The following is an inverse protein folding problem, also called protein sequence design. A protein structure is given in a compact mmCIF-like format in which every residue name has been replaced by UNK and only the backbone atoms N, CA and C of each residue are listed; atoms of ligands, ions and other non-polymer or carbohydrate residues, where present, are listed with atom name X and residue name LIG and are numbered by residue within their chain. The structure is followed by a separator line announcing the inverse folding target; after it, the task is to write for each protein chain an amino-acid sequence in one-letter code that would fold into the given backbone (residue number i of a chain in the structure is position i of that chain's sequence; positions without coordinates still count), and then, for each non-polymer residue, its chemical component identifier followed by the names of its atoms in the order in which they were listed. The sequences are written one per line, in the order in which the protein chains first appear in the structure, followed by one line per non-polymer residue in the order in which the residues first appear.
data_IF_776363521709
#
_entry.id   IF_776363521709
#
_cell.length_a   1.000
_cell.length_b   1.000
_cell.length_c   1.000
_cell.angle_alpha   90.00
_cell.angle_beta   90.00
_cell.angle_gamma   90.00
#
_symmetry.space_group_name_H-M   'P 1'
#
loop_
_entity.id
_entity.type
_entity.pdbx_description
1 polymer ?
#
# COMPACT_ATOMS: atom_id res chain seq x y z
N UNK A 1 -40.03 5.01 13.10
CA UNK A 1 -38.79 5.18 11.45
C UNK A 1 -38.42 6.20 11.69
N UNK A 2 -37.31 5.95 11.03
CA UNK A 2 -36.04 7.27 11.03
C UNK A 2 -36.28 6.99 8.83
N UNK A 3 -35.72 8.48 8.69
CA UNK A 3 -35.74 8.76 7.00
C UNK A 3 -34.53 7.38 6.79
N UNK A 4 -33.52 6.89 7.08
CA UNK A 4 -32.83 6.01 6.44
C UNK A 4 -33.36 4.88 6.58
N UNK A 5 -34.06 4.37 7.50
CA UNK A 5 -35.09 3.15 7.68
C UNK A 5 -36.15 3.09 6.29
N UNK A 6 -36.46 4.58 5.99
CA UNK A 6 -37.50 4.10 4.93
C UNK A 6 -36.66 4.35 3.67
N UNK A 7 -35.40 4.49 3.61
CA UNK A 7 -34.37 4.49 2.22
C UNK A 7 -33.45 3.22 2.28
N UNK A 8 -33.90 2.22 2.96
CA UNK A 8 -33.20 0.91 2.92
C UNK A 8 -33.83 0.11 2.12
N UNK A 9 -33.49 -1.11 1.23
CA UNK A 9 -33.82 -2.18 0.58
C UNK A 9 -34.68 -3.48 1.51
N UNK A 10 -34.41 -3.17 2.72
CA UNK A 10 -34.61 -3.92 3.47
C UNK A 10 -35.27 -3.56 5.04
N UNK A 11 -35.47 -3.79 5.61
CA UNK A 11 -36.01 -3.94 7.26
C UNK A 11 -35.31 -4.87 8.39
N UNK A 12 -34.52 -4.27 9.19
CA UNK A 12 -33.65 -4.51 10.37
C UNK A 12 -34.58 -5.16 11.14
N UNK A 13 -34.03 -6.77 11.46
CA UNK A 13 -34.55 -7.65 12.64
C UNK A 13 -34.16 -7.21 13.92
N UNK A 14 -34.19 -6.56 14.73
CA UNK A 14 -33.36 -6.07 15.79
C UNK A 14 -33.00 -7.08 16.77
N UNK A 15 -31.22 -7.35 16.62
CA UNK A 15 -30.51 -8.02 18.07
C UNK A 15 -30.60 -9.74 17.08
N UNK A 16 -30.98 -9.64 15.86
CA UNK A 16 -30.96 -11.10 15.53
C UNK A 16 -29.71 -11.13 14.43
N UNK A 17 -28.90 -12.30 14.73
CA UNK A 17 -27.86 -12.25 13.31
C UNK A 17 -28.19 -13.88 12.67
N UNK A 18 -27.53 -13.61 11.64
CA UNK A 18 -27.49 -14.72 10.68
C UNK A 18 -25.73 -15.02 10.37
N UNK A 19 -25.69 -16.23 10.25
CA UNK A 19 -24.48 -16.65 9.83
C UNK A 19 -24.59 -17.82 8.72
N UNK A 20 -23.61 -17.82 7.84
CA UNK A 20 -23.72 -18.76 6.61
C UNK A 20 -22.80 -18.54 5.24
N UNK A 21 -23.10 -19.09 4.64
CA UNK A 21 -22.39 -18.66 3.23
C UNK A 21 -23.17 -17.86 1.99
N UNK A 22 -22.30 -17.44 1.25
CA UNK A 22 -22.97 -16.19 0.35
C UNK A 22 -22.92 -16.88 -1.35
N UNK A 23 -24.36 -16.70 -1.47
CA UNK A 23 -24.52 -16.97 -3.09
C UNK A 23 -24.98 -15.92 -3.83
N UNK A 24 -24.15 -15.74 -4.89
CA UNK A 24 -24.88 -14.61 -5.60
C UNK A 24 -26.31 -15.29 -6.34
N UNK A 25 -26.74 -14.32 -6.68
CA UNK A 25 -28.62 -14.64 -7.42
C UNK A 25 -28.61 -13.76 -8.69
N UNK A 26 -27.89 -12.59 -8.83
CA UNK A 26 -28.72 -11.71 -9.68
C UNK A 26 -26.96 -11.50 -10.67
N UNK A 27 -26.35 -12.20 -11.10
CA UNK A 27 -25.10 -12.67 -11.64
C UNK A 27 -24.65 -11.36 -12.81
N UNK A 28 -25.75 -11.33 -13.32
CA UNK A 28 -26.17 -10.13 -14.51
C UNK A 28 -26.40 -8.70 -14.10
N UNK A 29 -27.08 -8.61 -12.56
CA UNK A 29 -26.93 -7.28 -11.91
C UNK A 29 -25.73 -6.70 -12.75
N UNK A 30 -25.87 -4.83 -13.23
CA UNK A 30 -24.51 -4.11 -13.93
C UNK A 30 -23.83 -4.03 -12.66
N UNK A 31 -24.21 -3.84 -10.90
CA UNK A 31 -23.28 -3.87 -10.19
C UNK A 31 -22.50 -4.93 -10.01
N UNK A 32 -22.93 -6.24 -9.72
CA UNK A 32 -22.71 -7.68 -9.66
C UNK A 32 -21.38 -7.93 -11.03
N UNK A 33 -21.76 -7.57 -12.12
CA UNK A 33 -21.46 -7.75 -13.33
C UNK A 33 -19.94 -7.01 -13.26
N UNK A 34 -20.13 -6.07 -13.05
CA UNK A 34 -18.76 -5.25 -12.47
C UNK A 34 -17.57 -5.78 -11.10
N UNK A 35 -18.11 -6.74 -10.93
CA UNK A 35 -17.22 -7.32 -10.27
C UNK A 35 -16.51 -8.67 -10.68
N UNK A 36 -15.05 -9.21 -10.18
CA UNK A 36 -14.94 -10.37 -10.93
C UNK A 36 -15.43 -11.60 -9.67
N UNK A 37 -16.29 -12.01 -9.75
CA UNK A 37 -17.13 -12.80 -8.22
C UNK A 37 -17.02 -14.33 -9.00
N UNK A 38 -15.99 -14.84 -8.24
CA UNK A 38 -16.31 -16.22 -8.42
C UNK A 38 -16.80 -17.35 -7.76
N UNK A 39 -17.68 -18.32 -8.14
CA UNK A 39 -18.10 -19.16 -6.35
C UNK A 39 -17.33 -19.51 -5.98
N UNK A 40 -16.99 -19.46 -4.54
CA UNK A 40 -16.68 -20.05 -3.79
C UNK A 40 -15.43 -19.74 -2.94
N UNK A 41 -15.25 -18.30 -3.46
CA UNK A 41 -14.16 -17.52 -2.58
C UNK A 41 -14.48 -17.67 -1.26
N UNK A 42 -13.03 -16.94 -0.66
CA UNK A 42 -12.80 -17.35 0.85
C UNK A 42 -13.93 -16.70 1.34
N UNK A 43 -14.04 -15.03 1.54
CA UNK A 43 -15.39 -14.40 2.52
C UNK A 43 -16.58 -15.30 2.03
N UNK A 44 -16.79 -15.59 0.79
CA UNK A 44 -18.24 -16.20 0.41
C UNK A 44 -18.55 -17.66 1.16
N UNK A 45 -17.62 -18.44 1.79
CA UNK A 45 -17.72 -19.75 2.53
C UNK A 45 -18.79 -19.57 3.81
N UNK A 46 -18.22 -18.63 4.50
CA UNK A 46 -18.74 -18.20 5.96
C UNK A 46 -19.11 -16.53 6.19
N UNK A 47 -20.11 -16.22 6.12
CA UNK A 47 -20.03 -14.75 6.69
C UNK A 47 -21.05 -14.70 7.86
N UNK A 48 -21.12 -13.18 8.42
CA UNK A 48 -21.88 -12.85 9.52
C UNK A 48 -22.33 -12.01 9.12
N UNK A 49 -23.89 -11.41 9.49
CA UNK A 49 -24.73 -10.72 9.23
C UNK A 49 -25.33 -10.11 10.11
N UNK A 50 -26.40 -9.13 10.19
CA UNK A 50 -27.77 -8.69 10.67
C UNK A 50 -28.98 -9.57 9.42
N UNK A 51 -29.79 -9.90 10.67
CA UNK A 51 -30.94 -10.16 9.98
C UNK A 51 -31.94 -9.34 9.46
N UNK A 52 -32.01 -9.83 8.18
CA UNK A 52 -32.97 -8.96 7.48
C UNK A 52 -33.94 -9.62 6.69
N UNK A 53 -35.08 -8.52 6.82
CA UNK A 53 -36.21 -9.14 5.59
C UNK A 53 -36.13 -7.74 4.55
N UNK A 54 -36.42 -8.52 3.23
CA UNK A 54 -36.51 -7.59 1.66
C UNK A 54 -37.91 -7.10 1.95
N UNK A 55 -37.55 -5.57 1.31
CA UNK A 55 -38.86 -5.29 1.32
C UNK A 55 -39.55 -5.05 -0.47
N UNK A 56 -40.86 -5.21 -0.47
CA UNK A 56 -41.37 -5.25 -1.59
C UNK A 56 -41.01 -3.91 -2.50
N UNK A 57 -40.41 -4.91 -3.81
CA UNK A 57 -40.00 -4.16 -4.64
C UNK A 57 -37.88 -3.72 -4.79
N UNK A 58 -37.92 -4.18 -3.49
CA UNK A 58 -36.02 -4.36 -4.02
C UNK A 58 -35.24 -5.64 -4.51
N UNK A 59 -34.33 -5.31 -4.67
CA UNK A 59 -33.53 -6.58 -5.94
C UNK A 59 -32.66 -6.84 -4.91
N UNK A 60 -32.89 -8.59 -4.27
CA UNK A 60 -31.85 -8.90 -3.28
C UNK A 60 -30.87 -9.71 -4.90
N UNK A 61 -29.15 -9.22 -4.82
CA UNK A 61 -28.40 -9.18 -5.25
C UNK A 61 -27.61 -10.75 -5.13
N UNK A 62 -27.21 -10.74 -3.82
CA UNK A 62 -26.65 -11.96 -2.81
C UNK A 62 -27.46 -12.46 -1.65
N UNK A 63 -27.45 -13.67 -1.50
CA UNK A 63 -28.20 -14.00 -0.28
C UNK A 63 -27.45 -15.06 0.67
N UNK A 64 -27.52 -15.36 1.77
CA UNK A 64 -26.84 -15.59 2.96
C UNK A 64 -27.30 -16.69 3.21
N UNK A 65 -26.66 -17.98 3.35
CA UNK A 65 -27.63 -19.56 3.09
C UNK A 65 -27.11 -20.40 4.45
N UNK A 66 -27.53 -20.97 5.28
CA UNK A 66 -27.26 -21.84 6.32
C UNK A 66 -28.51 -22.53 6.71
N UNK A 67 -29.15 -23.54 5.61
CA UNK A 67 -30.51 -24.11 6.28
C UNK A 67 -31.77 -23.19 6.17
N UNK A 68 -31.77 -22.33 6.54
CA UNK A 68 -32.33 -20.98 5.92
C UNK A 68 -32.15 -19.65 5.58
N UNK A 69 -32.30 -18.63 5.45
CA UNK A 69 -31.63 -17.64 4.58
C UNK A 69 -32.11 -16.16 4.66
N UNK A 70 -31.05 -15.37 4.77
CA UNK A 70 -31.04 -13.80 4.78
C UNK A 70 -30.48 -13.30 3.50
N UNK A 71 -31.15 -12.14 3.02
CA UNK A 71 -30.45 -10.63 2.11
C UNK A 71 -29.57 -10.46 2.48
N UNK A 72 -28.42 -10.77 2.02
CA UNK A 72 -27.16 -10.56 1.83
C UNK A 72 -26.67 -8.69 1.27
N UNK A 73 -26.86 -8.80 -0.05
CA UNK A 73 -26.80 -7.73 -0.53
C UNK A 73 -28.29 -7.20 -1.45
N UNK A 74 -28.72 -6.13 -0.98
CA UNK A 74 -29.93 -5.33 -1.39
C UNK A 74 -29.98 -4.57 -2.23
N UNK A 75 -30.47 -3.97 -3.03
CA UNK A 75 -30.65 -2.43 -3.63
C UNK A 75 -32.00 -2.17 -4.06
N UNK A 76 -32.67 -1.14 -4.12
CA UNK A 76 -33.48 -0.56 -4.44
C UNK A 76 -33.39 1.27 -4.96
N UNK A 77 -34.27 1.41 -5.87
CA UNK A 77 -34.64 2.82 -6.20
C UNK A 77 -35.40 3.32 -4.84
N UNK A 78 -34.54 4.60 -4.37
CA UNK A 78 -35.39 5.63 -3.85
C UNK A 78 -35.26 6.87 -4.36
N UNK A 79 -36.35 7.66 -4.32
CA UNK A 79 -36.60 8.82 -5.41
C UNK A 79 -35.61 8.69 -6.27
N UNK A 80 -34.77 9.43 -6.49
CA UNK A 80 -33.95 9.86 -7.51
C UNK A 80 -32.78 8.99 -7.16
N UNK A 81 -32.45 8.46 -6.50
CA UNK A 81 -31.45 7.83 -6.23
C UNK A 81 -31.43 6.26 -5.89
N UNK A 82 -30.13 5.50 -5.59
CA UNK A 82 -29.98 4.03 -5.74
C UNK A 82 -30.08 3.96 -4.07
N UNK A 83 -30.33 2.74 -3.47
CA UNK A 83 -30.02 2.83 -2.20
C UNK A 83 -29.62 1.26 -1.99
N UNK A 84 -28.51 0.50 -0.99
CA UNK A 84 -27.64 -0.50 -1.21
C UNK A 84 -27.52 -0.93 0.59
N UNK A 85 -28.17 -2.25 0.71
CA UNK A 85 -27.49 -2.47 1.86
C UNK A 85 -27.08 -3.94 1.91
N UNK A 86 -25.75 -3.78 2.68
CA UNK A 86 -25.28 -5.50 3.06
C UNK A 86 -25.47 -5.38 4.54
N UNK A 87 -25.58 -6.95 4.23
CA UNK A 87 -26.26 -8.03 6.08
C UNK A 87 -24.71 -7.45 7.03
N UNK A 88 -23.46 -7.85 6.06
CA UNK A 88 -22.46 -8.40 7.33
C UNK A 88 -21.82 -7.17 7.20
N UNK A 89 -20.77 -7.04 8.14
CA UNK A 89 -19.79 -5.43 8.36
C UNK A 89 -19.04 -5.84 6.86
N UNK A 90 -18.82 -5.21 6.60
CA UNK A 90 -17.56 -4.38 5.63
C UNK A 90 -16.17 -4.31 6.16
N UNK A 91 -16.14 -4.18 7.87
CA UNK A 91 -15.04 -3.56 8.21
C UNK A 91 -14.34 -4.54 9.14
N UNK A 92 -12.93 -4.28 9.49
CA UNK A 92 -12.13 -5.60 10.15
C UNK A 92 -13.04 -6.44 11.04
N UNK A 93 -13.90 -5.94 11.45
CA UNK A 93 -14.95 -6.66 12.86
C UNK A 93 -15.23 -8.06 12.39
N UNK A 94 -16.61 -7.46 11.21
CA UNK A 94 -16.78 -8.60 10.39
C UNK A 94 -16.70 -8.76 9.17
N UNK A 95 -15.78 -8.11 8.66
CA UNK A 95 -15.57 -8.11 7.16
C UNK A 95 -13.96 -8.47 6.98
N UNK A 96 -13.45 -9.25 8.10
CA UNK A 96 -11.80 -9.11 7.74
C UNK A 96 -11.42 -10.05 6.38
N UNK A 97 -11.95 -10.82 6.21
CA UNK A 97 -11.95 -11.82 5.25
C UNK A 97 -12.44 -11.21 3.64
N UNK A 98 -13.16 -10.47 3.59
CA UNK A 98 -13.84 -9.90 2.38
C UNK A 98 -12.75 -8.87 2.63
N UNK A 99 -12.60 -7.78 3.19
CA UNK A 99 -11.26 -6.72 3.19
C UNK A 99 -10.08 -7.73 2.91
N UNK A 100 -9.64 -8.59 2.62
CA UNK A 100 -8.57 -8.94 1.89
C UNK A 100 -8.82 -9.72 0.65
N UNK A 101 -9.99 -9.93 0.52
CA UNK A 101 -9.76 -10.03 -1.30
C UNK A 101 -9.31 -8.97 -2.43
N UNK A 102 -8.94 -9.59 -3.62
CA UNK A 102 -7.59 -9.03 -4.13
C UNK A 102 -8.73 -7.58 -4.81
N UNK A 103 -10.06 -7.58 -5.00
CA UNK A 103 -10.68 -6.84 -5.83
C UNK A 103 -11.81 -6.01 -4.53
N UNK A 104 -11.47 -6.13 -3.39
CA UNK A 104 -12.38 -5.14 -2.30
C UNK A 104 -12.02 -3.87 -2.40
N UNK A 105 -11.28 -2.86 -3.18
CA UNK A 105 -11.15 -1.84 -3.16
C UNK A 105 -12.25 -1.21 -4.23
N UNK A 106 -11.69 -2.83 -5.62
CA UNK A 106 -12.76 -2.08 -6.60
C UNK A 106 -14.07 -2.27 -6.36
N UNK A 107 -15.12 -3.59 -5.26
CA UNK A 107 -16.07 -3.67 -4.85
C UNK A 107 -16.86 -2.07 -4.24
N UNK A 108 -15.71 -1.42 -3.42
CA UNK A 108 -15.93 -0.33 -2.69
C UNK A 108 -16.58 0.55 -3.97
N UNK A 109 -15.34 0.76 -4.73
CA UNK A 109 -15.61 1.85 -5.75
C UNK A 109 -16.43 1.97 -6.87
N UNK A 110 -16.85 0.72 -7.14
CA UNK A 110 -18.20 0.26 -7.88
C UNK A 110 -19.11 0.85 -7.55
N UNK A 111 -19.67 0.18 -6.14
CA UNK A 111 -20.87 0.30 -5.57
C UNK A 111 -20.72 2.39 -5.26
N UNK A 112 -19.40 2.90 -4.88
CA UNK A 112 -20.61 4.07 -4.96
C UNK A 112 -20.56 4.91 -6.63
N UNK A 113 -20.10 4.48 -7.44
CA UNK A 113 -20.26 4.40 -8.92
C UNK A 113 -22.26 4.37 -9.05
N UNK A 114 -22.19 2.90 -8.56
CA UNK A 114 -23.30 2.36 -8.50
C UNK A 114 -24.66 3.14 -8.28
N UNK A 115 -24.36 3.57 -6.86
CA UNK A 115 -25.15 4.41 -6.02
C UNK A 115 -25.25 5.90 -6.87
N UNK A 116 -24.01 6.53 -7.51
CA UNK A 116 -24.52 7.82 -7.67
C UNK A 116 -24.91 7.85 -9.28
N UNK A 117 -24.98 6.62 -9.67
CA UNK A 117 -26.03 6.53 -10.92
C UNK A 117 -25.11 6.65 -11.96
N UNK A 118 -23.28 6.96 -11.43
CA UNK A 118 -22.54 6.98 -12.78
C UNK A 118 -22.17 5.31 -13.53
N UNK A 119 -21.51 5.67 -15.09
CA UNK A 119 -21.14 4.72 -15.72
C UNK A 119 -20.36 3.49 -14.66
N UNK A 120 -20.92 2.45 -15.38
CA UNK A 120 -19.80 1.14 -14.18
C UNK A 120 -18.19 0.78 -15.03
N UNK A 121 -17.58 0.09 -14.57
CA UNK A 121 -16.40 -0.20 -16.10
C UNK A 121 -17.31 -1.03 -17.15
N UNK A 122 -16.75 -0.95 -18.20
CA UNK A 122 -17.01 -1.99 -18.78
C UNK A 122 -15.40 -3.36 -18.89
N UNK A 123 -14.79 -2.69 -18.60
CA UNK A 123 -13.69 -3.64 -18.24
C UNK A 123 -13.21 -3.68 -16.69
N UNK A 124 -13.82 -4.66 -15.51
CA UNK A 124 -13.02 -4.62 -14.02
C UNK A 124 -11.46 -4.95 -14.26
N UNK A 125 -11.02 -5.37 -15.30
CA UNK A 125 -9.96 -6.11 -14.84
C UNK A 125 -8.58 -4.88 -14.95
N UNK A 126 -8.75 -4.18 -16.11
CA UNK A 126 -8.32 -2.97 -16.40
C UNK A 126 -8.24 -1.77 -15.48
N UNK A 127 -9.30 -1.48 -14.60
CA UNK A 127 -9.55 -0.92 -13.84
C UNK A 127 -8.95 -1.39 -12.71
N UNK A 128 -9.16 -2.59 -12.23
CA UNK A 128 -8.16 -2.91 -10.99
C UNK A 128 -6.79 -3.22 -11.12
N UNK A 129 -6.10 -2.89 -12.80
CA UNK A 129 -4.58 -2.87 -12.94
C UNK A 129 -4.50 -1.46 -12.75
N UNK A 130 -5.46 -0.45 -13.23
CA UNK A 130 -5.10 1.15 -12.79
C UNK A 130 -4.75 1.38 -11.36
N UNK A 131 -5.80 0.72 -10.68
CA UNK A 131 -6.06 0.96 -8.85
C UNK A 131 -4.49 0.35 -8.74
N UNK A 132 -4.39 -0.71 -8.86
CA UNK A 132 -2.96 -1.57 -8.82
C UNK A 132 -1.54 -0.13 -8.85
N UNK A 133 -2.10 -0.26 -9.93
CA UNK A 133 -0.94 0.84 -10.65
C UNK A 133 -0.52 2.23 -9.60
N UNK A 134 -1.70 2.82 -9.21
CA UNK A 134 -1.89 3.84 -8.43
C UNK A 134 -1.10 3.53 -6.80
N UNK A 135 -1.03 2.62 -6.22
CA UNK A 135 -1.00 2.32 -5.08
C UNK A 135 1.00 2.03 -4.97
N UNK A 136 1.06 1.24 -6.47
CA UNK A 136 2.46 1.06 -6.97
C UNK A 136 3.43 2.40 -6.89
N UNK A 137 3.06 2.95 -7.96
CA UNK A 137 3.30 4.52 -7.69
C UNK A 137 3.47 5.32 -6.43
N UNK A 138 2.57 5.32 -5.58
CA UNK A 138 2.67 5.79 -4.14
C UNK A 138 3.72 5.35 -3.27
N UNK A 139 3.81 3.67 -3.43
CA UNK A 139 4.69 3.10 -2.48
C UNK A 139 6.03 3.02 -3.40
N UNK A 140 6.60 3.06 -4.71
CA UNK A 140 7.63 3.58 -5.34
C UNK A 140 8.32 5.01 -5.00
N UNK A 141 7.31 5.81 -5.04
CA UNK A 141 8.00 7.35 -4.74
C UNK A 141 7.93 7.49 -2.94
N UNK A 142 7.62 6.57 -2.40
CA UNK A 142 7.62 6.88 -0.85
C UNK A 142 8.92 6.12 -0.12
N UNK A 143 9.05 4.69 -1.10
CA UNK A 143 10.89 4.25 -0.86
C UNK A 143 11.49 4.86 -1.43
N UNK A 144 11.59 5.98 -2.74
CA UNK A 144 12.59 7.21 -2.88
C UNK A 144 13.16 8.18 -1.76
N UNK A 145 12.08 8.44 -1.51
CA UNK A 145 11.95 9.57 -0.43
C UNK A 145 12.70 8.80 0.54
N UNK A 146 12.36 7.62 1.04
CA UNK A 146 13.53 6.89 2.54
C UNK A 146 14.90 6.63 2.01
N UNK A 147 15.07 6.73 0.96
CA UNK A 147 16.36 6.70 0.11
C UNK A 147 16.98 7.58 0.11
N UNK A 148 16.47 9.24 -0.15
CA UNK A 148 16.74 10.06 -0.30
C UNK A 148 17.08 10.78 1.20
N UNK A 149 16.64 10.64 1.84
CA UNK A 149 16.62 10.92 3.60
C UNK A 149 17.98 9.99 3.99
N UNK A 150 18.17 9.06 3.52
CA UNK A 150 19.36 8.44 4.16
C UNK A 150 20.50 9.02 3.43
N UNK A 151 20.37 9.45 2.06
CA UNK A 151 21.74 9.82 1.19
C UNK A 151 22.17 11.02 1.96
N UNK A 152 20.89 11.93 2.37
CA UNK A 152 21.21 13.19 2.85
C UNK A 152 22.02 13.42 3.91
N UNK A 153 21.35 12.27 4.67
CA UNK A 153 22.20 12.09 6.13
C UNK A 153 23.63 12.17 6.41
N UNK A 154 24.17 11.95 4.91
CA UNK A 154 25.50 11.16 4.34
C UNK A 154 26.77 12.17 3.80
N UNK A 155 25.32 13.59 3.23
CA UNK A 155 25.76 14.69 2.77
C UNK A 155 25.89 14.54 1.16
N UNK A 156 24.67 13.44 0.55
CA UNK A 156 24.73 13.29 -1.02
C UNK A 156 23.54 14.41 -1.03
N UNK A 157 24.09 15.15 -2.32
CA UNK A 157 22.75 16.14 -2.92
C UNK A 157 21.93 15.27 -3.76
N UNK A 158 20.64 15.15 -3.37
CA UNK A 158 19.84 14.41 -3.96
C UNK A 158 19.26 15.41 -5.14
N UNK A 159 19.28 16.97 -5.36
CA UNK A 159 18.36 18.04 -6.09
C UNK A 159 18.14 16.70 -7.78
N UNK A 160 19.23 16.54 -8.02
CA UNK A 160 18.52 15.76 -9.72
C UNK A 160 17.30 14.43 -9.29
N UNK A 161 17.65 13.70 -8.28
CA UNK A 161 16.34 12.42 -7.99
C UNK A 161 15.19 13.54 -7.72
N UNK A 162 14.66 14.84 -6.96
CA UNK A 162 13.64 15.65 -6.72
C UNK A 162 13.22 15.66 -8.03
N UNK A 163 14.03 16.29 -9.05
CA UNK A 163 13.79 16.45 -10.50
C UNK A 163 13.40 15.95 -11.60
N UNK A 164 13.79 14.84 -10.73
CA UNK A 164 12.77 13.25 -11.77
C UNK A 164 11.46 13.03 -11.20
N UNK A 165 11.70 13.17 -9.84
CA UNK A 165 10.03 13.02 -9.15
C UNK A 165 8.77 14.12 -9.20
N UNK A 166 9.73 15.53 -9.64
CA UNK A 166 8.79 16.41 -9.96
C UNK A 166 8.56 15.82 -11.68
N UNK A 167 8.87 15.73 -12.25
CA UNK A 167 8.95 15.04 -13.98
C UNK A 167 7.63 13.81 -13.97
N UNK A 168 7.72 13.01 -12.82
CA UNK A 168 7.00 11.67 -12.35
C UNK A 168 5.65 12.06 -12.33
N UNK A 169 5.72 12.71 -11.32
CA UNK A 169 4.27 13.37 -10.35
C UNK A 169 3.69 14.51 -11.27
N UNK A 170 4.15 14.81 -12.71
CA UNK A 170 3.29 15.72 -13.84
C UNK A 170 2.60 14.10 -14.53
N UNK A 171 3.32 13.63 -14.86
CA UNK A 171 2.93 12.32 -15.82
C UNK A 171 1.39 11.35 -14.54
N UNK A 172 2.03 11.72 -13.37
CA UNK A 172 1.01 11.14 -12.53
C UNK A 172 -0.22 11.87 -12.23
N UNK A 173 -0.44 13.07 -12.45
CA UNK A 173 -1.26 14.02 -12.51
C UNK A 173 -2.05 13.84 -13.66
N UNK A 174 -1.38 13.95 -14.95
CA UNK A 174 -2.19 13.56 -16.10
C UNK A 174 -3.07 12.14 -16.13
N UNK A 175 -2.40 10.94 -15.82
CA UNK A 175 -2.86 9.90 -15.32
C UNK A 175 -4.12 9.78 -14.40
N UNK A 176 -4.20 10.54 -13.57
CA UNK A 176 -5.20 10.70 -12.48
C UNK A 176 -6.35 10.95 -13.29
N UNK A 177 -6.18 12.36 -13.95
CA UNK A 177 -7.63 12.86 -14.84
C UNK A 177 -7.85 11.82 -15.58
N UNK A 178 -7.39 11.16 -16.84
CA UNK A 178 -7.67 10.12 -17.73
C UNK A 178 -8.52 9.29 -16.38
N UNK A 179 -7.84 8.89 -15.53
CA UNK A 179 -8.83 7.68 -14.52
C UNK A 179 -10.22 8.95 -14.20
N UNK A 180 -10.36 9.73 -13.86
CA UNK A 180 -11.29 10.05 -13.29
C UNK A 180 -12.55 10.33 -14.59
N UNK A 181 -12.14 10.51 -15.63
CA UNK A 181 -12.57 10.85 -17.13
C UNK A 181 -13.11 9.15 -17.55
N UNK A 182 -12.55 8.21 -16.61
CA UNK A 182 -12.75 7.04 -17.17
C UNK A 182 -11.91 6.16 -18.27
N UNK A 183 -11.51 6.89 -18.87
CA UNK A 183 -10.05 6.50 -19.43
C UNK A 183 -9.16 5.83 -19.22
N UNK A 184 -9.04 4.60 -19.06
CA UNK A 184 -8.40 3.86 -18.39
C UNK A 184 -7.09 3.25 -18.90
N UNK A 185 -7.47 3.08 -20.43
CA UNK A 185 -5.99 2.98 -20.97
C UNK A 185 -5.04 3.81 -21.33
N UNK A 186 -5.13 5.61 -21.39
CA UNK A 186 -4.78 6.15 -21.04
C UNK A 186 -4.11 6.09 -20.02
N UNK A 187 -4.65 6.03 -18.75
CA UNK A 187 -4.60 6.27 -17.31
C UNK A 187 -3.80 5.21 -17.27
N UNK A 188 -3.29 3.92 -17.57
CA UNK A 188 -2.75 3.02 -17.57
C UNK A 188 -1.36 3.28 -18.12
N UNK A 189 -1.38 3.71 -19.48
CA UNK A 189 0.02 4.39 -20.14
C UNK A 189 0.54 5.37 -19.26
N UNK A 190 0.06 6.23 -18.98
CA UNK A 190 0.81 7.33 -18.21
C UNK A 190 1.36 6.89 -16.73
N UNK A 191 0.50 6.00 -16.23
CA UNK A 191 1.10 5.63 -15.28
C UNK A 191 2.21 4.07 -15.28
N UNK A 192 2.38 4.13 -16.47
CA UNK A 192 4.06 3.10 -16.30
C UNK A 192 4.70 3.97 -17.13
N UNK A 193 4.18 5.19 -17.56
CA UNK A 193 5.82 5.79 -18.01
C UNK A 193 5.83 6.70 -16.86
N UNK A 194 5.17 7.34 -15.85
CA UNK A 194 5.27 7.45 -14.75
C UNK A 194 6.28 6.88 -13.58
N UNK A 195 5.77 5.37 -13.69
CA UNK A 195 6.10 4.32 -12.92
C UNK A 195 8.04 3.89 -13.24
N UNK A 196 8.44 4.31 -14.33
CA UNK A 196 9.25 4.35 -15.29
C UNK A 196 10.28 5.58 -14.97
N UNK A 197 9.93 6.72 -15.13
CA UNK A 197 10.60 7.93 -14.33
C UNK A 197 10.93 7.41 -13.11
N UNK A 198 10.60 7.00 -12.11
CA UNK A 198 10.41 6.82 -10.61
C UNK A 198 11.75 5.55 -10.51
N UNK A 199 11.70 4.32 -11.36
CA UNK A 199 12.74 3.81 -11.31
C UNK A 199 14.00 4.37 -11.90
N UNK A 200 13.95 4.71 -12.85
CA UNK A 200 15.56 5.82 -13.25
C UNK A 200 16.08 6.63 -12.13
N UNK A 201 14.68 7.26 -11.59
CA UNK A 201 15.22 8.35 -10.25
C UNK A 201 15.72 7.06 -9.14
N UNK A 202 15.44 6.20 -8.88
CA UNK A 202 15.67 5.02 -7.87
C UNK A 202 16.96 4.29 -8.16
N UNK A 203 17.13 4.59 -9.65
CA UNK A 203 18.65 3.58 -9.81
C UNK A 203 19.50 4.98 -9.85
N UNK A 204 19.14 6.36 -10.35
CA UNK A 204 20.52 7.33 -9.99
C UNK A 204 20.91 7.83 -7.79
N UNK A 205 19.79 7.59 -7.38
CA UNK A 205 20.01 7.50 -5.57
C UNK A 205 20.63 6.79 -5.30
N UNK A 206 20.43 5.11 -5.59
CA UNK A 206 21.26 4.13 -5.54
C UNK A 206 22.80 4.71 -5.72
N UNK A 207 23.12 5.15 -7.03
CA UNK A 207 24.37 5.81 -7.46
C UNK A 207 24.91 6.75 -6.90
N UNK A 208 24.20 7.62 -6.12
CA UNK A 208 24.67 8.74 -4.98
C UNK A 208 24.58 8.51 -3.69
N UNK A 209 23.58 7.06 -3.49
CA UNK A 209 24.10 6.64 -1.97
C UNK A 209 25.72 5.75 -2.03
N UNK A 210 25.96 5.00 -3.35
CA UNK A 210 26.74 4.33 -3.16
C UNK A 210 28.25 4.99 -3.52
N UNK A 211 28.46 6.19 -3.87
CA UNK A 211 29.12 7.16 -4.03
C UNK A 211 29.79 8.02 -2.42
N UNK A 212 28.68 7.99 -1.70
CA UNK A 212 28.69 8.41 -0.25
C UNK A 212 29.30 7.69 0.56
N UNK A 213 28.53 6.22 0.34
CA UNK A 213 29.32 5.18 1.40
C UNK A 213 30.72 4.85 0.75
N UNK A 214 31.33 5.63 -0.62
CA UNK A 214 32.10 5.43 -0.58
C UNK A 214 33.47 6.16 -0.09
N UNK A 215 33.11 7.13 0.34
CA UNK A 215 33.46 8.26 0.64
C UNK A 215 33.85 8.34 2.13
N UNK A 216 32.63 8.16 3.00
CA UNK A 216 32.53 7.47 4.38
C UNK A 216 34.13 6.26 4.78
N UNK A 217 33.88 4.89 3.80
CA UNK A 217 34.70 4.12 4.28
C UNK A 217 36.40 4.68 4.30
N UNK A 218 36.34 5.56 3.03
CA UNK A 218 37.91 6.46 2.81
C UNK A 218 38.36 6.82 4.19
N UNK A 219 37.32 7.48 4.65
CA UNK A 219 37.48 8.82 6.17
C UNK A 219 37.62 7.64 7.29
N UNK A 220 36.76 7.08 7.62
CA UNK A 220 37.28 5.76 8.48
C UNK A 220 38.54 4.90 8.34
N UNK A 221 38.83 4.17 7.28
CA UNK A 221 39.85 3.77 6.61
C UNK A 221 41.15 4.75 7.38
N UNK A 222 41.03 6.14 6.52
CA UNK A 222 41.96 6.74 7.47
C UNK A 222 42.07 7.71 8.94
N UNK A 223 40.66 7.43 9.31
CA UNK A 223 40.79 7.39 11.05
C UNK A 223 41.62 6.46 11.17
N UNK A 224 41.45 4.89 11.19
CA UNK A 224 41.95 3.95 11.66
C UNK A 224 43.04 3.78 11.15
N UNK A 225 43.97 3.97 10.03
CA UNK A 225 45.23 4.31 9.94
C UNK A 225 46.29 5.22 10.74
N UNK A 226 45.11 6.29 10.65
CA UNK A 226 46.01 7.55 11.60
C UNK A 226 46.19 7.42 13.05
N UNK A 227 45.40 6.58 13.88
CA UNK A 227 44.93 6.82 15.02
C UNK A 227 45.72 4.96 15.23
N UNK A 228 46.06 4.05 14.25
CA UNK A 228 46.94 3.36 14.60
C UNK A 228 48.49 3.78 14.28
N UNK A 229 48.79 4.69 13.53
CA UNK A 229 50.17 5.14 13.24
C UNK A 229 50.40 6.18 14.49
N UNK A 230 49.55 7.10 15.12
CA UNK A 230 49.93 7.49 16.40
C UNK A 230 50.14 6.49 17.67
N UNK A 231 49.27 5.84 17.68
CA UNK A 231 49.26 4.39 18.78
C UNK A 231 50.51 3.87 18.73
N UNK A 232 51.53 3.61 17.37
CA UNK A 232 52.83 3.05 17.29
C UNK A 232 53.58 3.88 17.45
N UNK A 233 53.49 5.07 17.12
CA UNK A 233 54.53 6.19 17.39
C UNK A 233 54.64 6.42 18.69
N UNK A 234 53.58 6.42 19.69
CA UNK A 234 53.86 6.63 20.90
C UNK A 234 54.52 5.31 21.27
N UNK A 235 53.92 4.33 21.20
CA UNK A 235 54.53 2.94 21.84
C UNK A 235 56.26 2.63 21.80
N UNK A 236 56.53 2.88 20.26
CA UNK A 236 57.80 3.28 19.73
C UNK A 236 58.35 4.20 20.73
N UNK A 237 58.02 5.09 21.08
CA UNK A 237 58.98 5.96 21.71
C UNK A 237 59.07 6.17 22.84
N UNK A 238 57.77 5.08 23.75
CA UNK A 238 58.04 4.86 25.04
C UNK A 238 59.05 3.78 25.38
N UNK A 239 58.98 2.70 24.31
CA UNK A 239 59.73 1.65 24.39
C UNK A 239 61.56 2.14 23.97
N UNK A 240 61.80 3.26 23.16
CA UNK A 240 63.07 3.47 22.76
C UNK A 240 63.86 4.45 24.09
N UNK A 241 62.80 5.17 24.69
CA UNK A 241 63.08 6.14 25.60
C UNK A 241 63.39 4.82 27.32
N UNK A 242 62.95 3.95 27.39
CA UNK A 242 62.80 3.05 28.54
C UNK A 242 64.00 2.12 27.74
N UNK A 243 64.31 1.84 26.87
CA UNK A 243 65.96 1.29 26.00
C UNK A 243 67.03 1.90 26.78
N UNK A 244 66.69 3.16 25.82
CA UNK A 244 68.21 4.29 26.18
C UNK A 244 67.97 4.76 27.97
N UNK A 245 67.43 4.78 28.56
CA UNK A 245 67.25 4.96 29.87
C UNK A 245 67.65 3.77 30.95
N UNK A 246 67.39 2.89 30.43
CA UNK A 246 68.17 1.87 31.32
C UNK A 246 69.47 1.42 31.32
N UNK A 247 69.86 1.79 32.94
CA UNK A 247 71.19 2.38 33.70
C UNK A 247 71.59 1.07 33.17
N UNK A 248 73.04 1.15 32.78
CA UNK A 248 73.54 0.03 32.81
C UNK A 248 74.66 0.06 34.53
N UNK A 249 73.53 -0.78 35.08
CA UNK A 249 74.22 -1.03 36.32
C UNK A 249 75.32 -1.71 36.48
N UNK A 250 76.45 -1.27 36.38
CA UNK A 250 78.02 -1.76 35.89
C UNK A 250 77.86 -1.63 37.36
N UNK A 251 77.96 -3.39 37.98
CA UNK A 251 78.39 -4.12 39.17
C UNK A 251 79.98 -4.65 39.00
N UNK A 252 80.43 -3.36 40.30
CA UNK A 252 81.45 -3.22 39.84
C UNK A 252 81.85 -4.11 41.52
N UNK A 253 83.26 -5.35 40.90
CA UNK A 253 83.47 -6.22 41.71
C UNK A 253 84.23 -5.38 42.84
N UNK A 254 84.10 -5.34 43.77
CA UNK A 254 85.36 -5.00 45.48
C UNK A 254 86.28 -6.02 45.57
N UNK A 255 86.99 -5.89 45.71
CA UNK A 255 88.31 -7.32 45.48
C UNK A 255 88.49 -7.33 47.53
#
# INVERSE_FOLDING_TARGET
ETAVEEALPVECIPGMYFWGRIVILEPEHPFVASLPLEPGLPWMRLYDGNMLELRDGAVELARQVEGDHNPFWSTWKYGAGRSFAIAGGWHPAGGLVFMRWEYYGDFANNLMLYLSGNELPEDPLTVHRARKMFNEYASSKAYLFAVMDFCEKFGASMDQVVEIIEEADLTFSDATHSYIDQDYETSLGLLEDALKVLVEGSERAFRLKDQAMTWIYVIEWAIIAATLSICGVVAWTLMVRRRLYREIGSTRFMR
#
